data_IF_479333923086
#
_entry.id   IF_479333923086
#
_cell.length_a   1.000
_cell.length_b   1.000
_cell.length_c   1.000
_cell.angle_alpha   90.00
_cell.angle_beta   90.00
_cell.angle_gamma   90.00
#
_symmetry.space_group_name_H-M   'P 1'
#
loop_
_entity.id
_entity.type
_entity.pdbx_description
1 polymer ?
#
# COMPACT_ATOMS: atom_id res chain seq x y z
N UNK A 1 8.27 52.68 -55.13
CA UNK A 1 7.46 51.80 -53.82
C UNK A 1 8.60 50.98 -53.24
N UNK A 2 8.30 50.79 -52.47
CA UNK A 2 9.52 49.95 -51.46
C UNK A 2 9.37 48.54 -51.63
N UNK A 3 10.92 47.97 -52.17
CA UNK A 3 11.17 46.16 -51.96
C UNK A 3 11.08 46.18 -50.48
N UNK A 4 10.15 45.18 -50.13
CA UNK A 4 10.53 44.32 -48.63
C UNK A 4 11.42 43.45 -48.55
N UNK A 5 12.33 43.68 -47.50
CA UNK A 5 13.23 42.75 -47.63
C UNK A 5 12.49 42.00 -46.52
N UNK A 6 12.25 40.12 -46.93
CA UNK A 6 12.18 39.66 -45.50
C UNK A 6 13.11 38.73 -45.29
N UNK A 7 13.01 39.17 -44.19
CA UNK A 7 14.29 38.39 -42.85
C UNK A 7 14.31 36.89 -43.35
N UNK A 8 15.53 36.16 -43.44
CA UNK A 8 15.34 34.69 -43.96
C UNK A 8 15.81 34.08 -42.91
N UNK A 9 14.08 33.83 -42.13
CA UNK A 9 14.82 32.71 -40.63
C UNK A 9 15.92 31.45 -41.00
N UNK A 10 16.98 31.35 -40.43
CA UNK A 10 17.44 30.18 -40.56
C UNK A 10 16.51 29.42 -39.39
N UNK A 11 16.04 28.35 -40.28
CA UNK A 11 15.45 27.25 -39.18
C UNK A 11 16.99 26.40 -39.13
N UNK A 12 17.49 26.75 -38.09
CA UNK A 12 18.28 25.34 -37.54
C UNK A 12 17.79 23.92 -37.56
N UNK A 13 17.79 23.20 -37.69
CA UNK A 13 17.57 21.58 -37.61
C UNK A 13 17.77 21.10 -36.83
N UNK A 14 18.03 20.10 -35.96
CA UNK A 14 18.16 19.36 -34.78
C UNK A 14 19.49 18.14 -35.76
N UNK A 15 20.75 18.09 -35.70
CA UNK A 15 21.11 17.00 -35.96
C UNK A 15 20.68 15.56 -35.29
N UNK A 16 21.23 14.40 -36.21
CA UNK A 16 20.97 13.67 -35.67
C UNK A 16 21.58 12.63 -34.80
N UNK A 17 22.64 13.14 -34.65
CA UNK A 17 24.11 13.02 -33.74
C UNK A 17 23.38 13.70 -32.34
N UNK A 18 22.41 15.00 -31.95
CA UNK A 18 21.63 15.15 -30.81
C UNK A 18 20.54 14.17 -30.60
N UNK A 19 20.28 13.93 -31.06
CA UNK A 19 18.70 12.72 -31.20
C UNK A 19 19.40 11.44 -30.77
N UNK A 20 20.46 10.65 -31.29
CA UNK A 20 21.72 9.66 -30.53
C UNK A 20 22.37 9.76 -29.31
N UNK A 21 23.03 10.94 -28.69
CA UNK A 21 23.40 11.28 -27.60
C UNK A 21 22.43 10.94 -26.49
N UNK A 22 20.77 11.82 -27.19
CA UNK A 22 19.75 11.77 -25.49
C UNK A 22 19.20 10.65 -25.18
N UNK A 23 19.07 9.81 -26.46
CA UNK A 23 19.25 8.42 -26.17
C UNK A 23 20.07 7.37 -25.33
N UNK A 24 21.15 7.58 -26.08
CA UNK A 24 21.95 7.04 -25.11
C UNK A 24 21.93 7.92 -23.69
N UNK A 25 21.89 8.68 -23.48
CA UNK A 25 22.15 9.51 -21.64
C UNK A 25 20.92 8.87 -21.66
N UNK A 26 19.46 8.58 -21.52
CA UNK A 26 18.42 8.31 -20.74
C UNK A 26 18.51 6.98 -21.20
N UNK A 27 19.12 5.96 -21.88
CA UNK A 27 19.30 4.43 -21.54
C UNK A 27 20.43 3.83 -20.63
N UNK A 28 21.18 4.85 -20.14
CA UNK A 28 22.20 4.60 -19.24
C UNK A 28 21.64 4.88 -17.89
N UNK A 29 21.17 6.33 -18.20
CA UNK A 29 20.09 6.33 -16.69
C UNK A 29 19.16 5.44 -16.36
N UNK A 30 18.51 5.38 -17.57
CA UNK A 30 17.17 3.80 -17.45
C UNK A 30 17.85 2.68 -16.81
N UNK A 31 19.24 2.38 -17.35
CA UNK A 31 19.64 0.80 -17.12
C UNK A 31 19.87 0.76 -15.55
N UNK A 32 20.56 1.89 -14.50
CA UNK A 32 20.25 2.30 -13.64
C UNK A 32 19.53 2.45 -12.76
N UNK A 33 18.45 2.76 -13.16
CA UNK A 33 17.50 3.83 -12.22
C UNK A 33 16.07 2.62 -12.07
N UNK A 34 15.65 2.23 -13.47
CA UNK A 34 14.66 1.00 -13.01
C UNK A 34 14.91 -0.13 -12.02
N UNK A 35 15.56 -1.02 -12.00
CA UNK A 35 16.10 -1.80 -10.95
C UNK A 35 15.66 -1.10 -9.37
N UNK A 36 16.52 0.00 -8.84
CA UNK A 36 16.68 0.52 -8.05
C UNK A 36 14.58 0.85 -7.98
N UNK A 37 14.36 1.72 -9.03
CA UNK A 37 12.83 1.83 -8.58
C UNK A 37 12.44 0.69 -7.86
N UNK A 38 11.84 -0.48 -8.99
CA UNK A 38 11.18 -1.95 -8.57
C UNK A 38 11.54 -1.95 -7.27
N UNK A 39 12.69 -2.24 -6.55
CA UNK A 39 13.50 -2.45 -5.13
C UNK A 39 12.12 -1.75 -4.19
N UNK A 40 12.63 -0.37 -4.31
CA UNK A 40 11.82 0.92 -3.58
C UNK A 40 10.37 0.30 -3.33
N UNK A 41 9.93 0.29 -4.53
CA UNK A 41 8.39 0.19 -4.47
C UNK A 41 8.45 -1.46 -3.56
N UNK A 42 9.08 -2.39 -3.89
CA UNK A 42 8.21 -3.82 -2.80
C UNK A 42 8.75 -3.49 -1.52
N UNK A 43 9.86 -2.52 -1.19
CA UNK A 43 10.42 -2.11 0.40
C UNK A 43 9.11 -1.33 1.08
N UNK A 44 8.82 -0.35 0.01
CA UNK A 44 7.68 0.29 0.59
C UNK A 44 5.91 -0.49 0.73
N UNK A 45 6.12 -1.33 -0.12
CA UNK A 45 4.61 -1.78 0.01
C UNK A 45 5.14 -2.99 1.16
N UNK A 46 5.89 -3.30 1.66
CA UNK A 46 6.46 -4.31 2.43
C UNK A 46 6.04 -3.14 4.36
N UNK A 47 7.01 -2.21 3.84
CA UNK A 47 6.38 -1.13 5.37
C UNK A 47 5.40 -1.01 5.28
N UNK A 48 4.66 -0.46 4.51
CA UNK A 48 2.95 -0.39 4.59
C UNK A 48 2.00 -1.57 5.07
N UNK A 49 2.55 -2.46 5.15
CA UNK A 49 1.70 -3.55 5.10
C UNK A 49 2.30 -3.80 6.69
N UNK A 50 3.35 -3.69 6.95
CA UNK A 50 4.26 -3.85 8.67
C UNK A 50 3.33 -2.59 9.21
N UNK A 51 3.40 -1.43 9.00
CA UNK A 51 2.27 -0.45 9.23
C UNK A 51 1.03 -0.90 9.57
N UNK A 52 0.39 -1.66 8.96
CA UNK A 52 -0.89 -1.57 8.49
C UNK A 52 -1.26 -2.85 9.31
N UNK A 53 -0.32 -4.24 9.85
CA UNK A 53 -0.37 -5.13 10.99
C UNK A 53 -0.57 -4.45 12.27
N UNK A 54 0.56 -3.67 12.30
CA UNK A 54 0.95 -2.69 13.64
C UNK A 54 -0.89 -1.98 13.91
N UNK A 55 -1.37 -1.44 13.04
CA UNK A 55 -2.74 -0.56 13.35
C UNK A 55 -3.93 -2.26 14.09
N UNK A 56 -3.92 -3.02 12.72
CA UNK A 56 -4.83 -4.09 13.16
C UNK A 56 -4.50 -4.92 14.67
N UNK A 57 -3.23 -4.73 14.96
CA UNK A 57 -3.08 -5.49 16.51
C UNK A 57 -3.30 -4.55 17.47
N UNK A 58 -3.23 -2.99 17.57
CA UNK A 58 -3.80 -2.31 18.03
C UNK A 58 -5.55 -2.09 17.92
N UNK A 59 -6.29 -1.95 17.17
CA UNK A 59 -7.76 -2.47 16.94
C UNK A 59 -7.56 -3.58 17.57
N UNK A 60 -7.80 -4.80 17.86
CA UNK A 60 -7.87 -5.79 18.54
C UNK A 60 -7.04 -5.92 19.81
N UNK A 61 -6.22 -5.45 20.61
CA UNK A 61 -5.91 -5.11 21.74
C UNK A 61 -7.09 -4.21 22.26
N UNK A 62 -7.38 -3.25 21.67
CA UNK A 62 -8.42 -2.23 21.77
C UNK A 62 -10.01 -2.75 22.64
N UNK A 63 -10.10 -3.45 21.26
CA UNK A 63 -11.35 -4.34 21.18
C UNK A 63 -11.53 -5.56 22.15
N UNK A 64 -10.37 -6.46 22.91
CA UNK A 64 -10.26 -6.54 23.76
C UNK A 64 -10.26 -5.93 25.20
N UNK A 65 -9.63 -5.10 25.31
CA UNK A 65 -9.76 -3.98 26.63
C UNK A 65 -11.09 -3.75 26.86
N UNK A 66 -11.70 -3.58 25.81
CA UNK A 66 -13.30 -2.87 26.02
C UNK A 66 -14.12 -4.03 26.43
N UNK A 67 -14.08 -5.22 25.39
CA UNK A 67 -15.04 -6.24 26.00
C UNK A 67 -14.65 -6.87 27.22
N UNK A 68 -13.29 -6.93 27.51
CA UNK A 68 -12.99 -7.33 29.45
C UNK A 68 -14.34 -5.83 30.25
N UNK A 69 -13.67 -4.95 29.92
CA UNK A 69 -14.62 -3.77 30.45
C UNK A 69 -16.26 -3.98 30.30
N UNK A 70 -16.75 -5.08 29.70
CA UNK A 70 -18.32 -4.62 29.46
C UNK A 70 -18.45 -5.69 30.88
N UNK A 71 -18.17 -6.72 31.13
CA UNK A 71 -18.16 -7.16 32.16
C UNK A 71 -18.93 -8.75 31.82
N UNK A 72 -19.25 -8.83 30.82
CA UNK A 72 -20.27 -9.84 29.89
C UNK A 72 -19.59 -10.48 28.80
N UNK A 73 -19.81 -11.73 29.06
CA UNK A 73 -19.21 -12.99 28.23
C UNK A 73 -20.05 -12.96 27.17
N UNK A 74 -20.95 -12.30 27.42
CA UNK A 74 -22.20 -12.05 25.72
C UNK A 74 -21.49 -11.51 24.49
N UNK A 75 -21.56 -11.23 23.53
CA UNK A 75 -21.17 -11.04 22.23
C UNK A 75 -21.83 -10.05 21.90
N UNK A 76 -21.43 -8.62 22.72
CA UNK A 76 -21.92 -7.28 22.88
C UNK A 76 -21.60 -6.63 21.81
N UNK A 77 -21.23 -7.33 20.33
CA UNK A 77 -21.19 -6.75 19.45
C UNK A 77 -19.59 -6.03 19.58
N UNK A 78 -18.31 -6.04 20.35
CA UNK A 78 -17.32 -5.70 20.66
C UNK A 78 -16.17 -6.64 20.06
N UNK A 79 -16.56 -7.90 19.82
CA UNK A 79 -15.82 -9.24 19.34
C UNK A 79 -15.25 -8.31 18.15
N UNK A 80 -14.01 -8.79 17.58
CA UNK A 80 -13.67 -8.69 16.19
C UNK A 80 -13.42 -10.48 15.85
N UNK A 81 -14.47 -10.72 15.13
CA UNK A 81 -15.13 -11.78 14.34
C UNK A 81 -14.88 -11.90 13.14
N UNK A 82 -14.65 -11.09 12.01
CA UNK A 82 -13.94 -10.62 10.86
C UNK A 82 -13.69 -9.77 10.49
N UNK A 83 -13.20 -9.51 8.89
CA UNK A 83 -12.51 -8.18 8.38
C UNK A 83 -13.32 -7.03 8.53
N UNK A 84 -14.72 -7.50 8.70
CA UNK A 84 -15.89 -6.31 8.19
C UNK A 84 -15.72 -5.68 9.80
N UNK A 85 -15.96 -6.15 11.02
CA UNK A 85 -15.89 -5.92 11.88
C UNK A 85 -14.19 -5.01 12.23
N UNK A 86 -13.48 -5.85 12.16
CA UNK A 86 -12.42 -5.27 11.97
C UNK A 86 -12.08 -3.75 11.47
N UNK A 87 -12.61 -3.70 10.44
CA UNK A 87 -12.90 -2.14 9.85
C UNK A 87 -13.56 -1.20 10.65
N UNK A 88 -14.13 -1.56 11.78
CA UNK A 88 -14.88 -1.04 11.97
C UNK A 88 -14.07 -0.05 13.50
N UNK A 89 -12.96 -1.00 13.93
CA UNK A 89 -12.22 -0.61 14.49
C UNK A 89 -10.80 0.70 14.34
N UNK A 90 -10.55 0.22 12.75
CA UNK A 90 -9.77 1.06 12.74
C UNK A 90 -10.32 2.24 12.01
N UNK A 91 -9.69 3.51 12.12
CA UNK A 91 -10.10 4.96 11.94
C UNK A 91 -10.46 5.12 10.14
N UNK A 92 -11.33 4.96 9.69
CA UNK A 92 -11.88 5.11 8.16
C UNK A 92 -11.94 4.01 7.67
N UNK A 93 -11.68 2.71 8.64
CA UNK A 93 -11.58 1.53 7.89
C UNK A 93 -10.34 0.85 7.22
N UNK A 94 -9.78 0.23 6.23
CA UNK A 94 -8.62 -0.71 5.57
C UNK A 94 -7.79 0.81 4.49
N UNK A 95 -6.55 0.56 5.08
CA UNK A 95 -5.77 1.58 4.02
C UNK A 95 -5.64 0.97 2.39
N UNK A 96 -5.21 2.13 1.62
CA UNK A 96 -5.14 1.94 0.16
C UNK A 96 -4.66 0.64 0.28
N UNK A 97 -4.63 -0.11 -0.73
CA UNK A 97 -4.49 -1.63 -1.51
C UNK A 97 -4.47 -2.54 -0.09
N UNK A 98 -5.53 -2.61 0.86
CA UNK A 98 -5.60 -3.72 1.88
C UNK A 98 -7.22 -3.54 1.92
N UNK A 99 -7.80 -4.74 1.90
CA UNK A 99 -8.83 -5.66 1.90
C UNK A 99 -9.28 -6.66 2.84
N UNK A 100 -10.31 -6.48 3.85
CA UNK A 100 -10.79 -7.54 4.02
C UNK A 100 -12.18 -8.18 3.87
N UNK A 101 -12.29 -9.32 3.98
CA UNK A 101 -13.55 -10.37 3.66
C UNK A 101 -13.51 -11.15 4.44
N UNK A 102 -14.61 -11.35 5.30
CA UNK A 102 -14.71 -12.89 5.81
C UNK A 102 -13.65 -12.71 6.96
N UNK A 103 -13.02 -14.10 6.99
CA UNK A 103 -12.03 -14.30 8.15
C UNK A 103 -10.27 -13.70 7.56
N UNK A 104 -10.42 -13.17 6.05
CA UNK A 104 -9.02 -12.47 5.44
C UNK A 104 -8.96 -11.06 5.49
N UNK A 105 -7.50 -11.01 5.24
CA UNK A 105 -7.25 -9.58 5.41
C UNK A 105 -6.26 -9.44 4.25
N UNK A 106 -6.16 -9.16 2.92
CA UNK A 106 -5.28 -8.39 2.46
C UNK A 106 -4.29 -7.65 2.43
N UNK A 107 -2.61 -8.26 2.46
CA UNK A 107 -2.16 -6.19 2.43
C UNK A 107 -1.36 -6.28 0.97
N UNK A 108 -0.79 -4.59 1.28
CA UNK A 108 -0.46 -3.75 0.01
C UNK A 108 1.11 -5.03 -0.36
N UNK A 109 1.49 -5.92 0.19
CA UNK A 109 2.49 -6.66 -0.19
C UNK A 109 1.99 -7.88 -0.73
N UNK A 110 0.53 -8.18 -0.75
CA UNK A 110 -0.34 -9.09 -1.10
C UNK A 110 0.25 -10.45 -0.02
N UNK A 111 0.33 -10.30 1.44
CA UNK A 111 0.32 -11.06 2.39
C UNK A 111 -1.04 -11.09 2.70
N UNK A 112 -1.49 -12.66 3.37
CA UNK A 112 -2.79 -12.56 3.80
C UNK A 112 -2.65 -12.72 5.24
N UNK A 113 -3.71 -11.61 6.08
CA UNK A 113 -4.01 -12.28 7.26
C UNK A 113 -5.42 -12.73 7.69
N UNK A 114 -5.43 -14.16 8.49
CA UNK A 114 -6.14 -14.71 8.68
C UNK A 114 -6.85 -14.32 10.47
N UNK A 115 -8.14 -13.68 10.32
CA UNK A 115 -9.37 -13.36 11.70
C UNK A 115 -9.05 -14.64 12.19
N UNK A 116 -8.79 -15.26 13.26
CA UNK A 116 -9.52 -16.52 13.84
C UNK A 116 -10.14 -15.83 14.80
N UNK A 117 -11.63 -16.15 14.98
CA UNK A 117 -12.48 -15.72 16.07
C UNK A 117 -12.54 -16.59 16.90
N UNK A 118 -11.65 -16.34 18.23
CA UNK A 118 -11.57 -17.21 19.71
C UNK A 118 -12.29 -16.58 20.71
N UNK A 119 -13.71 -17.12 21.10
CA UNK A 119 -15.05 -16.80 21.78
C UNK A 119 -14.63 -16.80 23.21
N UNK A 120 -13.63 -17.58 23.82
CA UNK A 120 -14.45 -17.53 25.37
C UNK A 120 -12.50 -17.67 26.15
N UNK A 121 -11.61 -17.23 25.75
CA UNK A 121 -10.63 -17.11 26.49
C UNK A 121 -9.20 -16.41 25.99
N UNK A 122 -9.35 -16.13 24.98
CA UNK A 122 -7.79 -15.21 23.97
C UNK A 122 -8.34 -14.25 23.26
N UNK A 123 -7.36 -13.32 22.91
CA UNK A 123 -7.32 -12.01 22.60
C UNK A 123 -7.79 -12.83 21.16
N UNK A 124 -8.63 -11.65 20.10
CA UNK A 124 -8.51 -11.82 18.79
C UNK A 124 -7.35 -12.22 18.24
N UNK A 125 -6.86 -13.90 17.82
CA UNK A 125 -5.68 -13.70 17.27
C UNK A 125 -5.96 -13.69 15.81
N UNK A 126 -5.06 -12.48 15.37
CA UNK A 126 -4.93 -12.06 13.98
C UNK A 126 -3.54 -12.54 13.83
N UNK A 127 -3.41 -13.71 13.03
CA UNK A 127 -2.46 -14.50 12.54
C UNK A 127 -1.88 -13.90 11.76
N UNK A 128 -0.74 -13.45 11.28
CA UNK A 128 -0.38 -13.36 9.71
C UNK A 128 -0.32 -15.10 9.01
N UNK A 129 -1.51 -15.35 8.50
CA UNK A 129 -1.14 -16.63 7.61
C UNK A 129 -0.25 -16.04 6.84
N UNK A 130 0.87 -17.43 6.59
CA UNK A 130 2.05 -17.61 5.93
C UNK A 130 1.85 -18.01 4.32
N UNK A 131 0.88 -16.92 3.78
CA UNK A 131 0.31 -17.41 2.51
C UNK A 131 1.68 -17.18 1.61
N UNK A 132 2.18 -18.17 1.49
CA UNK A 132 3.35 -18.56 0.03
C UNK A 132 2.75 -17.60 -1.15
#
# INVERSE_FOLDING_TARGET
>A
MKRSNAAKKNESGFTFIEIIVVIVIIGIIAAIAVPKFVNLTGDAKKAAADGTIGAINSACSIAFAKHRASGTDTDDGTWIINAEKLATWLDGGYPEGVSGSGTTVKLQDGRTLTITPETKDNRAKVAVGSGS
#
